data_IF_618494294490
#
_entry.id   IF_618494294490
#
_cell.length_a   1.000
_cell.length_b   1.000
_cell.length_c   1.000
_cell.angle_alpha   90.00
_cell.angle_beta   90.00
_cell.angle_gamma   90.00
#
_symmetry.space_group_name_H-M   'P 1'
#
loop_
_entity.id
_entity.type
_entity.pdbx_description
1 polymer ?
#
# COMPACT_ATOMS: atom_id res chain seq x y z
N UNK A 1 3.63 10.79 -7.66
CA UNK A 1 2.99 10.07 -6.65
C UNK A 1 1.91 11.02 -5.78
N UNK A 2 1.00 10.51 -5.37
CA UNK A 2 0.09 11.04 -4.37
C UNK A 2 1.23 11.50 -2.70
N UNK A 3 0.85 12.50 -2.28
CA UNK A 3 1.61 12.57 -0.97
C UNK A 3 0.41 11.66 -0.08
N UNK A 4 -0.17 11.25 -0.26
CA UNK A 4 -1.34 10.23 0.79
C UNK A 4 -0.58 9.02 0.47
N UNK A 5 -0.27 8.23 -0.65
CA UNK A 5 -0.43 6.93 -1.52
C UNK A 5 1.54 6.87 -0.52
N UNK A 6 2.46 8.05 -0.54
CA UNK A 6 3.69 8.47 -0.41
C UNK A 6 3.88 8.31 1.34
N UNK A 7 2.91 8.54 2.25
CA UNK A 7 2.93 8.93 3.16
C UNK A 7 1.90 7.31 3.55
N UNK A 8 1.33 5.87 3.30
CA UNK A 8 0.69 4.94 3.47
C UNK A 8 1.81 3.88 2.94
N UNK A 9 3.20 3.93 1.82
CA UNK A 9 3.88 3.28 1.63
C UNK A 9 5.10 3.42 2.73
N UNK A 10 5.23 4.50 2.94
CA UNK A 10 6.07 4.51 4.38
C UNK A 10 6.14 4.18 5.59
N UNK A 11 4.67 4.50 5.71
CA UNK A 11 4.16 4.00 6.78
C UNK A 11 4.01 2.14 6.85
N UNK A 12 3.75 1.37 5.49
CA UNK A 12 4.04 0.12 5.47
C UNK A 12 5.14 -0.23 5.57
N UNK A 13 6.41 0.23 4.83
CA UNK A 13 7.98 0.15 5.38
C UNK A 13 8.27 -0.52 6.49
N UNK A 14 7.81 0.82 7.27
CA UNK A 14 7.69 0.80 8.82
C UNK A 14 7.50 -0.22 9.66
N UNK A 15 6.98 -1.29 9.26
CA UNK A 15 5.92 -2.01 9.47
C UNK A 15 6.58 -3.72 8.92
N UNK A 16 7.42 -3.32 8.11
CA UNK A 16 8.21 -4.55 7.72
C UNK A 16 7.58 -4.69 5.84
N UNK A 17 6.65 -4.37 5.70
CA UNK A 17 5.92 -4.60 4.27
C UNK A 17 7.13 -4.05 3.47
N UNK A 18 7.51 -4.53 2.06
CA UNK A 18 8.20 -4.41 0.96
C UNK A 18 7.41 -3.54 0.10
N UNK A 19 7.99 -2.76 -0.38
CA UNK A 19 7.00 -1.65 -1.42
C UNK A 19 7.81 -1.81 -2.38
N UNK A 20 7.26 -1.85 -3.79
CA UNK A 20 7.81 -1.63 -5.19
C UNK A 20 7.28 -0.99 -5.78
N UNK A 21 7.59 -0.15 -6.34
CA UNK A 21 6.76 0.42 -7.93
C UNK A 21 7.11 -0.28 -9.01
N UNK A 22 6.28 -0.47 -9.96
CA UNK A 22 6.51 -1.00 -11.19
C UNK A 22 5.87 -0.08 -12.15
N UNK A 23 6.59 -0.34 -13.39
CA UNK A 23 7.14 0.46 -14.35
C UNK A 23 5.53 1.68 -15.39
N UNK A 24 4.57 0.87 -14.29
CA UNK A 24 3.23 1.72 -15.23
C UNK A 24 2.75 2.78 -13.69
N UNK A 25 3.83 2.97 -12.70
CA UNK A 25 3.72 3.62 -11.39
C UNK A 25 2.60 3.45 -10.20
N UNK A 26 2.40 2.19 -10.73
CA UNK A 26 1.41 1.34 -9.38
C UNK A 26 2.59 1.37 -8.65
N UNK A 27 2.07 0.67 -7.45
CA UNK A 27 2.90 0.07 -6.25
C UNK A 27 2.41 -1.60 -5.58
N UNK A 28 3.80 -1.92 -5.87
CA UNK A 28 3.04 -3.30 -5.08
C UNK A 28 3.62 -3.22 -3.01
N UNK A 29 2.48 -3.64 -2.53
CA UNK A 29 2.85 -3.75 -1.07
C UNK A 29 2.73 -5.17 -1.28
N UNK A 30 3.75 -5.98 -0.79
CA UNK A 30 4.03 -7.18 0.03
C UNK A 30 4.04 -7.01 1.41
N UNK A 31 2.91 -7.64 2.17
CA UNK A 31 2.82 -7.67 4.11
C UNK A 31 4.06 -8.79 3.96
N UNK A 32 4.70 -9.22 5.35
CA UNK A 32 5.59 -9.13 6.13
C UNK A 32 5.20 -10.90 6.58
N UNK A 33 3.76 -11.22 6.17
CA UNK A 33 3.24 -12.42 6.13
C UNK A 33 3.76 -13.77 5.68
N UNK A 34 4.31 -12.96 4.14
CA UNK A 34 4.52 -13.66 3.33
C UNK A 34 3.85 -14.35 2.49
N UNK A 35 2.36 -13.78 2.79
CA UNK A 35 1.34 -13.98 1.60
C UNK A 35 0.14 -12.78 1.02
N UNK A 36 0.42 -11.36 2.02
CA UNK A 36 -0.05 -10.38 1.43
C UNK A 36 0.30 -9.97 0.43
N UNK A 37 -0.53 -9.72 -0.55
CA UNK A 37 -0.29 -8.39 -1.67
C UNK A 37 -1.38 -7.59 -2.16
N UNK A 38 -0.87 -6.05 -1.75
CA UNK A 38 -1.75 -5.03 -2.15
C UNK A 38 -1.32 -3.96 -3.07
N UNK A 39 -2.04 -3.93 -4.12
CA UNK A 39 -1.81 -2.85 -5.13
C UNK A 39 -2.12 -1.28 -4.88
N UNK A 40 -1.12 -0.61 -4.54
CA UNK A 40 -1.93 1.18 -5.11
C UNK A 40 -1.90 1.33 -6.54
N UNK A 41 -2.41 2.45 -7.05
CA UNK A 41 -2.31 3.26 -8.18
C UNK A 41 -1.27 4.60 -7.54
N UNK A 42 -0.41 5.12 -8.43
CA UNK A 42 0.66 6.08 -7.71
C UNK A 42 0.34 7.44 -7.55
N UNK A 43 -0.91 7.61 -8.09
CA UNK A 43 -2.48 8.95 -8.40
C UNK A 43 -3.42 8.33 -8.94
N UNK A 44 -3.79 8.11 -7.14
CA UNK A 44 -5.69 7.61 -7.33
C UNK A 44 -6.78 8.21 -7.42
N UNK A 45 -7.69 8.35 -8.33
CA UNK A 45 -8.66 9.42 -8.22
C UNK A 45 -9.82 8.88 -8.18
N UNK A 46 -10.16 7.69 -7.68
CA UNK A 46 -11.01 7.59 -6.56
C UNK A 46 -11.14 7.53 -4.75
N UNK A 47 -11.69 8.73 -4.27
CA UNK A 47 -11.57 8.91 -3.19
C UNK A 47 -11.77 8.06 -1.77
N UNK A 48 -12.12 6.58 -2.35
CA UNK A 48 -12.16 5.29 -1.34
C UNK A 48 -10.98 4.47 -1.86
N UNK A 49 -10.32 4.66 -2.49
CA UNK A 49 -8.70 4.09 -2.72
C UNK A 49 -8.27 3.56 -1.24
N UNK A 50 -7.90 4.65 -0.46
CA UNK A 50 -7.14 4.45 0.74
C UNK A 50 -7.93 3.56 1.77
N UNK A 51 -9.13 3.89 1.93
CA UNK A 51 -9.57 2.55 2.55
C UNK A 51 -9.75 1.42 2.55
N UNK A 52 -10.11 1.13 1.23
CA UNK A 52 -10.23 -0.20 0.68
C UNK A 52 -8.66 -0.37 0.57
N UNK A 53 -7.48 0.29 0.99
CA UNK A 53 -5.91 -0.31 0.93
C UNK A 53 -5.77 -0.92 2.00
N UNK A 54 -6.16 0.29 3.16
CA UNK A 54 -6.07 -0.03 4.80
C UNK A 54 -6.79 -1.02 4.59
N UNK A 55 -8.15 -1.45 4.63
CA UNK A 55 -8.98 -2.35 4.41
C UNK A 55 -8.21 -4.07 4.61
N UNK A 56 -7.80 -4.24 3.01
CA UNK A 56 -7.00 -5.11 3.16
C UNK A 56 -6.23 -5.59 3.60
N UNK A 57 -5.01 -4.28 3.73
CA UNK A 57 -3.62 -4.70 4.82
C UNK A 57 -3.78 -4.78 6.03
N UNK A 58 -4.71 -4.31 6.98
CA UNK A 58 -5.08 -4.92 8.02
C UNK A 58 -5.22 -6.12 8.46
N UNK A 59 -5.68 -6.92 7.09
CA UNK A 59 -6.10 -8.35 7.00
C UNK A 59 -4.57 -8.66 7.31
N UNK A 60 -3.29 -8.04 7.20
CA UNK A 60 -2.39 -8.75 6.80
C UNK A 60 -1.08 -8.15 8.22
N UNK A 61 -1.72 -7.55 8.99
CA UNK A 61 -1.34 -6.95 10.18
C UNK A 61 -0.77 -5.53 10.31
N UNK A 62 -0.91 -5.21 9.11
CA UNK A 62 -0.91 -3.67 9.11
C UNK A 62 -1.89 -2.33 10.11
N UNK A 63 -0.98 -1.69 10.78
CA UNK A 63 -1.56 -0.94 11.74
C UNK A 63 -1.43 0.41 11.42
N UNK A 64 -2.44 0.54 10.57
CA UNK A 64 -2.96 2.08 10.33
C UNK A 64 -4.32 2.97 10.70
#
# INVERSE_FOLDING_TARGET
MAKEVRELVEKARRQGWRAEQLPNGHWKLLAPDGIGIVWLAGTPSDHRWRKNAISRMRRHGFRG
#
